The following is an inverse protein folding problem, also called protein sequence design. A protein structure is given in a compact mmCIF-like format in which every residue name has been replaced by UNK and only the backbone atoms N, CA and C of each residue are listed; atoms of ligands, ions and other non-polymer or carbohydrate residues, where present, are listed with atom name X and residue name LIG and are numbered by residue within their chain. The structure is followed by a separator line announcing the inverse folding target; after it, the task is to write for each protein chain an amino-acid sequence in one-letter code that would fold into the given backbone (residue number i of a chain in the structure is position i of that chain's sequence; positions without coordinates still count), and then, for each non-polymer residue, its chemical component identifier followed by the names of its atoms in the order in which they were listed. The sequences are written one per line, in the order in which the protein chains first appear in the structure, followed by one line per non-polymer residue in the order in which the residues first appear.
data_IF_454505259874
#
_entry.id   IF_454505259874
#
_cell.length_a   1.000
_cell.length_b   1.000
_cell.length_c   1.000
_cell.angle_alpha   90.00
_cell.angle_beta   90.00
_cell.angle_gamma   90.00
#
_symmetry.space_group_name_H-M   'P 1'
#
loop_
_entity.id
_entity.type
_entity.pdbx_description
1 polymer ?
#
# COMPACT_ATOMS: atom_id res chain seq x y z
N UNK A 1 16.31 16.23 1.36
CA UNK A 1 15.54 15.34 0.34
C UNK A 1 14.78 15.14 1.22
N UNK A 2 13.43 15.75 1.24
CA UNK A 2 12.18 15.34 2.11
C UNK A 2 11.43 14.25 1.06
N UNK A 3 11.66 12.87 1.35
CA UNK A 3 10.75 11.44 0.70
C UNK A 3 9.31 12.11 0.74
N UNK A 4 8.19 12.36 0.05
CA UNK A 4 6.83 12.68 0.32
C UNK A 4 6.59 11.15 0.61
N UNK A 5 6.25 10.97 1.59
CA UNK A 5 5.75 9.68 2.41
C UNK A 5 4.68 10.04 0.58
N UNK A 6 4.01 8.57 0.68
CA UNK A 6 3.09 8.40 -0.48
C UNK A 6 1.96 8.30 0.36
N UNK A 7 0.94 8.39 0.50
CA UNK A 7 0.07 7.77 0.98
C UNK A 7 -1.00 6.84 0.07
N UNK A 8 -1.70 6.04 0.58
CA UNK A 8 -2.09 4.93 -0.26
C UNK A 8 -3.70 4.28 0.23
N UNK A 9 -4.51 4.54 -0.74
CA UNK A 9 -5.91 4.25 0.02
C UNK A 9 -6.26 2.76 -0.34
N UNK A 10 -6.73 2.02 0.06
CA UNK A 10 -6.78 0.68 0.35
C UNK A 10 -8.60 0.62 0.69
N UNK A 11 -9.12 -0.21 -0.24
CA UNK A 11 -10.61 -0.10 -0.19
C UNK A 11 -10.72 -1.39 -0.10
N UNK A 12 -11.63 -1.73 0.78
CA UNK A 12 -12.01 -3.19 0.91
C UNK A 12 -13.20 -3.58 0.70
N UNK A 13 -14.02 -4.95 0.16
CA UNK A 13 -15.07 -5.14 -0.50
C UNK A 13 -16.49 -5.42 0.60
N UNK A 14 -16.30 -4.88 1.70
CA UNK A 14 -17.08 -3.90 2.69
C UNK A 14 -17.31 -2.97 3.18
N UNK A 15 -16.59 -2.15 1.74
CA UNK A 15 -17.01 -0.52 1.69
C UNK A 15 -16.34 0.16 2.65
N UNK A 16 -15.40 -0.58 4.02
CA UNK A 16 -14.29 -0.31 4.78
C UNK A 16 -13.30 0.74 3.31
N UNK A 17 -12.42 1.56 4.25
CA UNK A 17 -11.73 2.37 3.46
C UNK A 17 -10.18 2.39 4.20
N UNK A 18 -8.83 2.13 4.14
CA UNK A 18 -7.90 2.31 5.18
C UNK A 18 -6.58 3.46 4.57
N UNK A 19 -6.59 3.98 5.07
CA UNK A 19 -5.11 5.32 4.18
C UNK A 19 -4.19 4.64 5.16
N UNK A 20 -2.82 4.34 4.68
CA UNK A 20 -1.77 3.87 5.03
C UNK A 20 -0.56 4.27 4.25
N UNK A 21 0.76 4.79 4.38
CA UNK A 21 1.90 5.14 3.78
C UNK A 21 2.34 3.74 3.24
N UNK A 22 2.79 4.40 1.79
CA UNK A 22 3.43 3.22 0.91
C UNK A 22 4.50 1.97 1.68
N UNK A 23 4.83 2.29 2.56
CA UNK A 23 6.05 1.52 3.55
C UNK A 23 5.53 1.13 4.65
N UNK A 24 4.08 1.23 4.91
CA UNK A 24 3.53 0.94 6.20
C UNK A 24 3.51 -0.50 6.04
N UNK A 25 4.18 -1.95 6.43
CA UNK A 25 3.79 -3.27 6.26
C UNK A 25 2.67 -3.63 6.98
N UNK A 26 1.64 -4.23 6.50
CA UNK A 26 0.59 -4.47 6.98
C UNK A 26 0.18 -5.91 6.84
N UNK A 27 -0.78 -6.87 7.71
CA UNK A 27 -0.53 -8.11 8.24
C UNK A 27 -1.83 -8.52 7.47
N UNK A 28 -1.62 -9.70 6.78
CA UNK A 28 -2.38 -10.25 5.71
C UNK A 28 -2.32 -12.08 6.17
N UNK A 29 -3.54 -12.36 5.78
CA UNK A 29 -3.22 -13.84 5.62
C UNK A 29 -2.12 -14.65 5.71
N UNK A 30 -1.52 -14.17 4.55
CA UNK A 30 -0.27 -14.67 3.94
C UNK A 30 0.72 -14.18 4.41
N UNK A 31 0.95 -13.23 5.56
CA UNK A 31 2.00 -12.62 6.26
C UNK A 31 1.64 -11.24 5.67
N UNK A 32 2.78 -10.44 6.01
CA UNK A 32 3.71 -9.14 5.76
C UNK A 32 3.47 -8.66 4.75
N UNK A 33 2.79 -7.72 4.37
CA UNK A 33 2.42 -7.10 2.80
C UNK A 33 2.52 -5.70 2.64
N UNK A 34 3.46 -5.42 1.74
CA UNK A 34 3.15 -3.61 1.80
C UNK A 34 3.02 -3.58 0.04
N UNK A 35 2.98 -2.06 0.22
CA UNK A 35 2.76 -1.25 -1.21
C UNK A 35 3.57 -1.35 -1.94
N UNK A 36 4.46 -0.73 -1.11
CA UNK A 36 6.29 -0.37 -1.42
C UNK A 36 7.43 -1.53 -0.72
N UNK A 37 7.78 -2.77 -1.41
CA UNK A 37 8.20 -3.85 -0.57
C UNK A 37 9.74 -3.23 -0.22
N UNK A 38 10.20 -2.34 -1.03
CA UNK A 38 11.75 -1.20 -0.92
C UNK A 38 11.82 -0.51 0.44
N UNK A 39 10.94 0.59 0.29
CA UNK A 39 10.98 0.92 1.46
C UNK A 39 10.46 0.37 2.61
N UNK A 40 9.58 -0.35 2.71
CA UNK A 40 9.25 -1.51 3.85
C UNK A 40 10.50 -2.23 4.71
N UNK A 41 10.93 -2.98 3.19
CA UNK A 41 12.79 -3.98 3.74
C UNK A 41 13.72 -2.90 4.28
N UNK A 42 13.30 -1.75 4.05
CA UNK A 42 14.46 -0.65 4.43
C UNK A 42 14.47 -0.44 5.80
N UNK A 43 13.09 -0.31 5.88
CA UNK A 43 13.28 0.42 7.63
C UNK A 43 13.05 -1.06 8.62
N UNK A 44 12.77 -1.73 8.03
CA UNK A 44 12.84 -3.71 8.52
C UNK A 44 13.61 -4.40 7.94
N UNK A 45 14.82 -4.99 8.05
CA UNK A 45 15.89 -5.66 7.26
C UNK A 45 15.17 -7.16 7.28
N UNK A 46 14.15 -7.65 8.50
CA UNK A 46 14.48 -8.71 9.53
C UNK A 46 12.81 -9.54 8.97
N UNK A 47 12.03 -8.65 8.23
CA UNK A 47 10.39 -9.40 7.78
C UNK A 47 10.50 -9.43 6.12
N UNK A 48 10.33 -10.77 5.92
CA UNK A 48 9.78 -10.60 4.68
C UNK A 48 8.70 -10.26 3.81
N UNK A 49 8.78 -8.92 3.69
CA UNK A 49 7.39 -8.25 3.33
C UNK A 49 6.89 -8.26 1.55
N UNK A 50 6.29 -8.83 1.26
CA UNK A 50 5.55 -9.04 -0.45
C UNK A 50 4.69 -8.02 -0.51
N UNK A 51 4.29 -8.41 -2.07
CA UNK A 51 3.90 -6.61 -2.35
C UNK A 51 1.82 -6.92 -1.93
N UNK A 52 1.35 -5.83 -1.91
CA UNK A 52 0.02 -5.99 -1.13
C UNK A 52 -0.66 -6.26 -2.52
N UNK A 53 -1.47 -7.05 -2.99
CA UNK A 53 -2.77 -7.02 -4.14
C UNK A 53 -4.18 -6.90 -4.32
N UNK A 54 -4.48 -6.45 -4.94
CA UNK A 54 -5.81 -6.55 -4.73
C UNK A 54 -6.65 -8.11 -4.84
N UNK A 55 -7.23 -8.62 -3.82
CA UNK A 55 -8.16 -10.21 -3.18
C UNK A 55 -7.44 -10.07 -2.17
N UNK A 56 -6.06 -9.41 -1.59
CA UNK A 56 -5.33 -10.41 -0.51
C UNK A 56 -6.42 -9.65 0.88
N UNK A 57 -6.21 -10.47 1.83
CA UNK A 57 -7.33 -10.40 2.96
C UNK A 57 -6.51 -10.07 4.19
N UNK A 58 -6.94 -8.64 4.26
CA UNK A 58 -6.48 -8.39 5.55
C UNK A 58 -6.46 -8.95 7.30
N UNK A 59 -5.87 -9.13 7.61
CA UNK A 59 -5.70 -9.54 9.24
C UNK A 59 -6.11 -8.29 10.54
N UNK A 60 -7.50 -8.04 10.55
CA UNK A 60 -7.53 -7.02 11.45
C UNK A 60 -7.87 -7.72 13.22
N UNK A 61 -7.73 -6.58 13.74
CA UNK A 61 -7.20 -6.85 15.48
C UNK A 61 -8.68 -7.31 15.70
N UNK A 62 -9.86 -7.01 15.39
CA UNK A 62 -11.11 -7.03 15.52
C UNK A 62 -11.34 -8.89 15.19
N UNK A 63 -10.63 -9.46 14.64
CA UNK A 63 -10.90 -11.09 13.76
C UNK A 63 -12.02 -10.63 12.94
N UNK A 64 -12.14 -9.46 12.36
CA UNK A 64 -12.78 -9.72 10.61
C UNK A 64 -11.10 -9.79 10.00
N UNK A 65 -11.78 -9.96 8.78
CA UNK A 65 -10.50 -10.51 7.58
C UNK A 65 -11.56 -9.38 6.58
N UNK A 66 -10.94 -8.39 6.03
CA UNK A 66 -11.89 -7.75 5.01
C UNK A 66 -10.89 -8.11 3.57
N UNK A 67 -10.98 -7.78 2.48
CA UNK A 67 -10.86 -8.54 1.13
C UNK A 67 -10.53 -7.25 0.73
N UNK A 68 -9.24 -7.34 0.57
CA UNK A 68 -8.85 -5.40 -0.62
C UNK A 68 -9.47 -5.96 -1.67
N UNK A 69 -10.48 -4.78 -1.90
CA UNK A 69 -11.26 -4.53 -3.18
C UNK A 69 -10.77 -3.39 -4.57
N UNK A 70 -9.91 -2.65 -3.74
CA UNK A 70 -9.08 -1.87 -4.46
C UNK A 70 -8.15 -1.59 -3.92
N UNK A 71 -6.69 -0.47 -4.75
CA UNK A 71 -5.57 -0.46 -3.97
C UNK A 71 -5.18 1.11 -4.93
N UNK A 72 -5.59 2.22 -4.43
CA UNK A 72 -5.16 3.38 -4.85
C UNK A 72 -4.08 4.11 -4.49
N UNK A 73 -3.24 4.10 -5.09
CA UNK A 73 -2.10 4.90 -4.45
C UNK A 73 -2.45 6.14 -5.01
N UNK A 74 -2.33 7.27 -3.49
CA UNK A 74 -2.52 8.63 -4.08
C UNK A 74 -0.80 9.20 -4.40
N UNK A 75 -0.18 8.80 -5.25
CA UNK A 75 0.72 9.34 -5.76
C UNK A 75 0.15 10.22 -6.99
N UNK A 76 -0.37 11.16 -7.02
CA UNK A 76 -0.55 12.27 -7.98
C UNK A 76 0.67 12.62 -8.75
N UNK A 77 1.29 11.63 -9.05
CA UNK A 77 2.07 12.15 -9.85
C UNK A 77 1.13 13.10 -10.73
N UNK A 78 1.60 14.77 -10.45
CA UNK A 78 1.41 15.17 -11.92
C UNK A 78 2.56 14.89 -12.89
N UNK A 79 2.10 13.90 -13.49
CA UNK A 79 2.80 14.42 -15.06
C UNK A 79 2.05 15.47 -15.16
N UNK A 80 3.67 17.02 -15.08
CA UNK A 80 3.67 17.45 -15.56
C UNK A 80 4.02 17.18 -17.10
N UNK A 81 2.90 17.36 -17.90
CA UNK A 81 3.03 16.99 -19.12
C UNK A 81 3.92 18.28 -19.78
N UNK A 82 5.22 18.49 -19.14
CA UNK A 82 5.96 19.69 -19.85
C UNK A 82 6.92 18.57 -20.83
N UNK A 83 7.14 18.78 -22.16
CA UNK A 83 8.06 18.60 -22.84
C UNK A 83 7.51 17.10 -24.16
N UNK A 84 6.84 17.39 -24.98
CA UNK A 84 8.05 17.94 -26.14
C UNK A 84 7.51 18.36 -26.86
N UNK A 85 8.23 19.15 -27.44
CA UNK A 85 8.00 20.09 -28.74
C UNK A 85 8.49 19.24 -29.74
N UNK A 86 7.72 19.31 -30.83
CA UNK A 86 7.59 19.62 -32.19
C UNK A 86 6.30 19.77 -32.83
#
# INVERSE_FOLDING_TARGET
MIGKEIECKIEFEDGDKLEVTKSHPLMTDSGWKAIDTEAATKERECVPVTRLEVGDRMVKVDGTNPVVSEISPLCLTIIDTEAFDI
#
